data_IF_469095326055
#
_entry.id   IF_469095326055
#
_cell.length_a   1.000
_cell.length_b   1.000
_cell.length_c   1.000
_cell.angle_alpha   90.00
_cell.angle_beta   90.00
_cell.angle_gamma   90.00
#
_symmetry.space_group_name_H-M   'P 1'
#
loop_
_entity.id
_entity.type
_entity.pdbx_description
1 polymer ?
#
# COMPACT_ATOMS: atom_id res chain seq x y z
N UNK A 1 -35.64 20.95 15.73
CA UNK A 1 -35.17 20.81 14.25
C UNK A 1 -33.62 20.01 14.46
N UNK A 2 -33.03 20.77 15.63
CA UNK A 2 -31.51 20.60 15.92
C UNK A 2 -31.77 19.24 16.26
N UNK A 3 -32.06 18.25 16.82
CA UNK A 3 -32.22 16.96 17.41
C UNK A 3 -31.92 15.76 16.75
N UNK A 4 -32.74 15.68 14.86
CA UNK A 4 -32.16 15.13 13.84
C UNK A 4 -30.90 15.15 13.58
N UNK A 5 -30.48 16.80 13.27
CA UNK A 5 -28.78 16.86 12.77
C UNK A 5 -27.88 16.33 13.77
N UNK A 6 -27.86 15.84 15.01
CA UNK A 6 -27.05 15.03 15.59
C UNK A 6 -27.43 13.47 15.86
N UNK A 7 -27.79 13.22 14.81
CA UNK A 7 -28.41 11.66 14.90
C UNK A 7 -27.72 11.50 13.21
N UNK A 8 -27.53 12.48 12.55
CA UNK A 8 -26.35 11.87 11.41
C UNK A 8 -24.94 12.42 11.58
N UNK A 9 -24.79 12.85 12.62
CA UNK A 9 -22.88 12.99 12.60
C UNK A 9 -22.60 11.81 13.64
N UNK A 10 -23.45 10.65 14.57
CA UNK A 10 -22.98 9.90 15.30
C UNK A 10 -23.13 8.40 14.46
N UNK A 11 -23.53 8.15 13.15
CA UNK A 11 -23.63 7.04 12.59
C UNK A 11 -22.47 6.21 12.33
N UNK A 12 -20.99 6.77 12.00
CA UNK A 12 -20.37 6.32 11.68
C UNK A 12 -19.57 5.43 12.65
N UNK A 13 -19.43 5.78 13.68
CA UNK A 13 -18.48 5.47 14.57
C UNK A 13 -19.11 4.48 15.23
N UNK A 14 -20.23 3.71 14.74
CA UNK A 14 -20.40 2.35 15.36
C UNK A 14 -20.60 1.20 14.03
N UNK A 15 -20.29 1.10 12.96
CA UNK A 15 -19.97 0.42 12.44
C UNK A 15 -19.19 -1.28 13.25
N UNK A 16 -19.46 -1.99 12.95
CA UNK A 16 -18.77 -4.03 13.39
C UNK A 16 -17.22 -3.56 12.73
N UNK A 17 -16.23 -3.47 12.68
CA UNK A 17 -14.68 -4.26 12.39
C UNK A 17 -15.00 -4.61 11.44
N UNK A 18 -16.27 -5.73 11.10
CA UNK A 18 -16.61 -6.61 10.36
C UNK A 18 -17.20 -5.94 8.59
N UNK A 19 -17.51 -4.45 8.72
CA UNK A 19 -17.85 -3.70 7.81
C UNK A 19 -16.53 -3.30 6.97
N UNK A 20 -15.01 -3.02 7.69
CA UNK A 20 -14.03 -3.10 7.08
C UNK A 20 -13.33 -4.06 6.09
N UNK A 21 -13.32 -4.12 5.15
CA UNK A 21 -12.56 -4.97 4.25
C UNK A 21 -11.11 -5.19 4.93
N UNK A 22 -10.67 -4.38 5.34
CA UNK A 22 -9.15 -4.00 5.73
C UNK A 22 -9.19 -5.24 7.51
N UNK A 23 -10.20 -4.93 8.16
CA UNK A 23 -10.84 -5.78 9.71
C UNK A 23 -11.11 -6.42 9.91
N UNK A 24 -12.23 -7.18 8.48
CA UNK A 24 -12.77 -8.04 8.94
C UNK A 24 -12.51 -9.54 8.95
N UNK A 25 -13.06 -10.14 9.91
CA UNK A 25 -12.69 -11.67 10.51
C UNK A 25 -11.87 -12.23 9.52
N UNK A 26 -10.87 -13.13 10.05
CA UNK A 26 -10.11 -14.19 9.39
C UNK A 26 -10.98 -15.32 8.75
N UNK A 27 -11.88 -15.75 10.14
CA UNK A 27 -12.55 -17.46 9.68
C UNK A 27 -14.05 -17.04 10.28
N UNK A 28 -14.50 -15.63 9.80
CA UNK A 28 -16.00 -15.31 9.59
C UNK A 28 -16.55 -15.02 11.04
N UNK A 29 -15.68 -15.76 11.75
CA UNK A 29 -16.47 -15.01 13.45
C UNK A 29 -15.12 -14.33 14.61
N UNK A 30 -15.13 -13.26 14.75
CA UNK A 30 -14.22 -12.12 15.19
C UNK A 30 -13.68 -13.23 16.78
N UNK A 31 -14.37 -14.16 17.04
CA UNK A 31 -14.70 -14.83 18.47
C UNK A 31 -13.70 -15.74 18.23
N UNK A 32 -13.53 -15.98 16.88
CA UNK A 32 -12.84 -17.81 16.31
C UNK A 32 -11.48 -17.38 15.58
N UNK A 33 -11.47 -15.68 15.91
CA UNK A 33 -10.00 -16.04 15.11
C UNK A 33 -8.88 -15.93 15.92
N UNK A 34 -7.83 -16.86 15.55
CA UNK A 34 -6.64 -16.93 16.56
C UNK A 34 -5.63 -15.86 16.44
N UNK A 35 -4.77 -15.20 17.24
CA UNK A 35 -4.02 -14.15 17.36
C UNK A 35 -2.82 -14.99 16.05
N UNK A 36 -2.50 -16.09 15.83
CA UNK A 36 -1.78 -16.22 14.55
C UNK A 36 -2.06 -16.12 13.75
N UNK A 37 -3.07 -16.82 13.22
CA UNK A 37 -4.17 -16.46 11.90
C UNK A 37 -4.03 -15.20 11.19
N UNK A 38 -4.55 -14.26 12.61
CA UNK A 38 -4.62 -12.72 12.01
C UNK A 38 -3.48 -11.87 12.12
N UNK A 39 -2.35 -12.44 12.28
CA UNK A 39 -1.01 -12.05 12.01
C UNK A 39 -0.46 -12.66 10.18
N UNK A 40 -0.88 -13.99 10.55
CA UNK A 40 -0.68 -14.65 9.15
C UNK A 40 -1.32 -13.61 7.88
N UNK A 41 -2.61 -13.35 8.26
CA UNK A 41 -3.38 -12.61 7.31
C UNK A 41 -2.98 -10.99 6.97
N UNK A 42 -2.35 -10.44 8.00
CA UNK A 42 -1.98 -9.16 7.73
C UNK A 42 -0.11 -9.20 7.38
N UNK A 43 0.14 -10.77 7.52
CA UNK A 43 1.88 -10.51 6.89
C UNK A 43 1.06 -10.82 4.85
N UNK A 44 0.60 -11.35 4.62
CA UNK A 44 -0.53 -11.35 3.52
C UNK A 44 -1.05 -9.85 3.18
N UNK A 45 -1.41 -9.21 3.57
CA UNK A 45 -1.81 -8.15 3.48
C UNK A 45 -0.99 -6.86 3.68
N UNK A 46 -0.10 -7.09 4.20
CA UNK A 46 1.24 -6.05 3.88
C UNK A 46 1.72 -6.47 2.39
N UNK A 47 1.73 -7.25 1.59
CA UNK A 47 2.21 -7.83 0.75
C UNK A 47 1.32 -6.73 -0.39
N UNK A 48 0.19 -6.65 0.12
CA UNK A 48 -0.72 -5.55 -1.22
C UNK A 48 0.13 -4.20 -1.33
N UNK A 49 0.38 -3.91 -2.47
CA UNK A 49 0.09 -2.49 -3.29
C UNK A 49 -0.26 -1.32 -2.19
N UNK A 50 0.70 0.07 -1.83
CA UNK A 50 -0.24 0.34 -0.36
C UNK A 50 -1.21 1.27 -1.04
N UNK A 51 -1.33 1.72 -2.26
CA UNK A 51 -2.89 2.20 -2.24
C UNK A 51 -3.77 1.35 -2.59
N UNK A 52 -3.94 0.16 -2.44
CA UNK A 52 -4.85 -0.72 -2.15
C UNK A 52 -5.20 -1.18 -0.74
N UNK A 53 -4.43 -0.87 -0.14
CA UNK A 53 -4.21 -1.20 1.47
C UNK A 53 -4.66 0.53 2.09
N UNK A 54 -4.52 1.58 1.11
CA UNK A 54 -5.41 2.78 1.70
C UNK A 54 -6.92 2.66 1.28
N UNK A 55 -7.21 2.19 0.03
CA UNK A 55 -8.50 1.78 -0.57
C UNK A 55 -9.38 1.00 0.62
N UNK A 56 -8.63 -0.65 1.02
CA UNK A 56 -9.61 -1.38 1.67
C UNK A 56 -9.54 -0.81 3.21
N UNK A 57 -8.63 0.47 3.66
CA UNK A 57 -8.99 0.75 5.07
C UNK A 57 -9.94 2.02 5.11
N UNK A 58 -10.36 2.24 3.61
CA UNK A 58 -11.26 4.08 3.65
C UNK A 58 -12.76 3.34 4.30
N UNK A 59 -13.17 4.20 4.92
CA UNK A 59 -14.43 4.71 5.30
C UNK A 59 -15.66 4.72 4.38
N UNK A 60 -15.00 4.95 3.00
CA UNK A 60 -15.84 4.99 1.72
C UNK A 60 -16.70 3.38 1.51
N UNK A 61 -14.91 2.56 1.72
CA UNK A 61 -15.43 0.79 1.49
C UNK A 61 -15.97 0.64 2.30
N UNK A 62 -16.07 0.91 3.88
CA UNK A 62 -16.64 0.55 4.76
C UNK A 62 -18.06 0.83 4.81
N UNK A 63 -18.56 1.79 4.20
CA UNK A 63 -19.96 2.59 3.87
C UNK A 63 -20.76 2.04 2.74
N UNK A 64 -20.04 1.50 1.49
CA UNK A 64 -20.79 0.92 0.73
C UNK A 64 -20.67 -0.77 0.65
N UNK A 65 -19.82 -1.46 1.87
CA UNK A 65 -20.17 -2.54 2.78
C UNK A 65 -21.36 -2.49 3.15
N UNK A 66 -21.40 -1.57 3.94
CA UNK A 66 -22.80 -1.50 4.83
C UNK A 66 -24.19 -1.46 4.18
N UNK A 67 -23.93 -0.60 2.86
CA UNK A 67 -25.22 -0.28 1.91
C UNK A 67 -25.62 -1.28 1.72
N UNK A 68 -24.97 -2.32 0.95
CA UNK A 68 -24.64 -3.37 0.48
C UNK A 68 -25.35 -4.79 1.32
N UNK A 69 -25.16 -4.30 2.66
CA UNK A 69 -25.33 -5.31 3.75
C UNK A 69 -26.82 -4.86 4.01
N UNK A 70 -27.24 -3.90 4.25
CA UNK A 70 -28.72 -3.11 4.17
C UNK A 70 -29.77 -3.63 3.35
N UNK A 71 -28.94 -3.40 1.96
CA UNK A 71 -30.08 -4.15 0.73
C UNK A 71 -30.43 -5.53 0.88
N UNK A 72 -29.67 -6.42 1.77
CA UNK A 72 -30.23 -7.72 1.54
C UNK A 72 -30.34 -8.11 3.45
N UNK A 73 -30.83 -6.63 4.18
CA UNK A 73 -31.62 -6.69 5.55
C UNK A 73 -30.24 -7.77 6.47
N UNK A 74 -28.99 -7.48 6.00
CA UNK A 74 -27.93 -8.48 6.96
C UNK A 74 -27.17 -7.27 7.78
N UNK A 75 -27.21 -6.05 7.62
CA UNK A 75 -26.53 -5.00 8.61
C UNK A 75 -26.12 -4.95 9.89
N UNK A 76 -26.93 -6.20 10.64
CA UNK A 76 -27.26 -7.05 12.36
C UNK A 76 -26.35 -8.52 11.98
N UNK A 77 -26.35 -9.05 11.22
CA UNK A 77 -25.68 -10.19 10.58
C UNK A 77 -24.09 -10.04 10.22
N UNK A 78 -23.30 -10.04 11.63
CA UNK A 78 -22.14 -9.85 11.51
C UNK A 78 -21.02 -10.89 10.91
N UNK A 79 -21.74 -11.83 10.58
CA UNK A 79 -21.06 -13.57 9.77
C UNK A 79 -21.27 -13.01 8.31
N UNK A 80 -22.46 -12.79 8.21
CA UNK A 80 -22.86 -11.89 6.43
C UNK A 80 -22.06 -10.71 6.42
N UNK A 81 -21.65 -9.86 7.05
CA UNK A 81 -21.09 -8.27 6.80
C UNK A 81 -19.73 -8.73 6.52
N UNK A 82 -19.39 -9.62 7.42
CA UNK A 82 -18.17 -10.11 7.43
C UNK A 82 -17.59 -10.65 5.97
N UNK A 83 -18.42 -11.90 6.01
CA UNK A 83 -18.32 -12.02 4.40
C UNK A 83 -18.19 -11.38 3.36
N UNK A 84 -19.25 -10.41 3.37
CA UNK A 84 -19.46 -8.96 2.15
C UNK A 84 -17.66 -8.84 2.27
N UNK A 85 -16.65 -8.12 3.29
CA UNK A 85 -15.97 -7.50 3.54
C UNK A 85 -14.88 -8.39 3.10
N UNK A 86 -15.07 -10.02 3.47
CA UNK A 86 -13.95 -10.53 2.87
C UNK A 86 -14.19 -10.70 1.41
N UNK A 87 -14.93 -11.06 0.63
CA UNK A 87 -15.23 -10.57 -1.29
C UNK A 87 -14.61 -10.08 -1.20
N UNK A 88 -15.08 -8.96 -0.84
CA UNK A 88 -13.75 -7.25 -1.28
C UNK A 88 -12.55 -7.54 -1.43
N UNK A 89 -12.40 -7.79 -0.11
CA UNK A 89 -10.65 -8.10 0.04
C UNK A 89 -9.88 -8.93 -0.93
N UNK A 90 -10.30 -10.65 -0.94
CA UNK A 90 -9.71 -11.40 -1.36
C UNK A 90 -9.49 -11.63 -2.89
N UNK A 91 -10.35 -10.77 -3.63
CA UNK A 91 -10.85 -10.08 -4.69
C UNK A 91 -9.37 -9.94 -5.49
N UNK A 92 -8.53 -8.83 -4.35
CA UNK A 92 -7.40 -8.27 -4.47
C UNK A 92 -6.02 -9.26 -4.03
N UNK A 93 -6.24 -9.46 -2.51
CA UNK A 93 -5.52 -10.51 -1.77
C UNK A 93 -5.52 -12.29 -2.75
N UNK A 94 -6.02 -12.80 -2.88
CA UNK A 94 -6.10 -14.04 -3.38
C UNK A 94 -6.78 -14.59 -4.95
N UNK A 95 -6.87 -13.06 -5.74
CA UNK A 95 -6.90 -12.92 -7.34
C UNK A 95 -8.14 -13.64 -7.37
N UNK A 96 -9.18 -13.87 -6.54
CA UNK A 96 -10.69 -14.56 -6.99
C UNK A 96 -11.56 -14.17 -8.52
N UNK A 97 -11.38 -15.32 -8.91
CA UNK A 97 -12.04 -14.97 -10.17
C UNK A 97 -13.52 -14.88 -10.15
N UNK A 98 -13.86 -14.65 -11.40
CA UNK A 98 -15.44 -14.80 -10.91
C UNK A 98 -16.55 -15.89 -10.42
N UNK A 99 -16.14 -17.23 -11.35
CA UNK A 99 -16.63 -18.37 -10.46
C UNK A 99 -16.19 -18.59 -9.30
N UNK A 100 -15.21 -18.35 -8.72
CA UNK A 100 -14.98 -18.43 -7.52
C UNK A 100 -15.78 -17.31 -6.41
N UNK A 101 -15.90 -16.42 -6.64
CA UNK A 101 -16.83 -15.84 -6.25
C UNK A 101 -18.63 -15.80 -6.24
N UNK A 102 -18.46 -16.31 -7.22
CA UNK A 102 -20.25 -17.21 -7.40
C UNK A 102 -20.43 -18.08 -6.55
N UNK A 103 -19.44 -18.98 -6.55
CA UNK A 103 -19.73 -20.08 -5.84
C UNK A 103 -19.37 -19.38 -4.17
N UNK A 104 -18.80 -19.26 -3.75
CA UNK A 104 -18.95 -18.40 -2.70
C UNK A 104 -20.03 -17.67 -2.03
N UNK A 105 -20.51 -16.82 -2.72
CA UNK A 105 -21.52 -16.31 -2.61
C UNK A 105 -22.72 -17.29 -2.62
N UNK A 106 -22.96 -18.82 -3.22
CA UNK A 106 -23.49 -19.36 -3.39
C UNK A 106 -23.51 -20.23 -2.05
N UNK A 107 -22.36 -20.48 -1.48
CA UNK A 107 -22.11 -21.19 -0.31
C UNK A 107 -22.30 -20.72 0.94
N UNK A 108 -22.13 -19.61 1.30
CA UNK A 108 -21.50 -18.85 2.13
C UNK A 108 -22.51 -17.87 2.71
N UNK A 109 -23.36 -17.48 1.57
CA UNK A 109 -24.22 -15.91 1.86
C UNK A 109 -25.92 -16.55 1.43
N UNK A 110 -25.88 -17.59 0.67
CA UNK A 110 -27.16 -18.40 0.05
C UNK A 110 -27.77 -17.99 -1.12
N UNK A 111 -27.22 -17.30 -1.53
CA UNK A 111 -27.90 -16.07 -2.56
C UNK A 111 -28.24 -17.13 -4.07
N UNK A 112 -28.96 -16.92 -4.96
CA UNK A 112 -28.93 -18.10 -5.97
C UNK A 112 -29.24 -17.06 -7.30
N UNK A 113 -29.37 -17.73 -8.48
CA UNK A 113 -30.01 -17.21 -9.49
C UNK A 113 -29.64 -15.27 -9.69
N UNK A 114 -30.71 -14.83 -9.87
CA UNK A 114 -30.49 -13.09 -10.26
C UNK A 114 -29.77 -12.64 -9.36
N UNK A 115 -30.34 -12.88 -8.21
CA UNK A 115 -29.76 -12.00 -6.73
C UNK A 115 -28.24 -12.62 -6.51
N UNK A 116 -27.88 -13.39 -6.74
CA UNK A 116 -26.61 -13.94 -6.70
C UNK A 116 -25.54 -13.15 -7.78
N UNK A 117 -26.31 -13.15 -8.80
CA UNK A 117 -25.07 -12.26 -10.02
C UNK A 117 -25.30 -10.65 -9.40
N UNK A 118 -26.64 -10.36 -9.11
CA UNK A 118 -26.87 -8.66 -8.57
C UNK A 118 -25.43 -8.55 -7.66
N UNK A 119 -25.52 -9.57 -6.11
CA UNK A 119 -24.90 -9.24 -4.98
C UNK A 119 -23.09 -9.32 -5.97
N UNK A 120 -22.92 -10.10 -6.94
CA UNK A 120 -21.10 -10.16 -7.25
C UNK A 120 -21.17 -8.95 -8.10
N UNK A 121 -22.09 -8.48 -9.10
CA UNK A 121 -21.82 -6.98 -9.30
C UNK A 121 -21.63 -6.28 -8.72
N UNK A 122 -22.10 -5.47 -7.35
CA UNK A 122 -22.13 -4.92 -6.02
C UNK A 122 -20.95 -5.36 -5.18
N UNK A 123 -20.26 -6.19 -5.90
CA UNK A 123 -18.76 -6.79 -5.00
C UNK A 123 -17.87 -6.33 -6.06
N UNK A 124 -18.26 -6.08 -7.18
CA UNK A 124 -16.95 -5.38 -8.34
C UNK A 124 -17.27 -4.07 -8.24
N UNK A 125 -18.14 -3.49 -7.86
CA UNK A 125 -18.61 -2.02 -7.97
C UNK A 125 -17.56 -1.55 -6.69
N UNK A 126 -17.44 -2.40 -5.36
CA UNK A 126 -17.20 -1.84 -4.43
C UNK A 126 -15.68 -1.90 -4.51
N UNK A 127 -15.12 -3.22 -4.81
CA UNK A 127 -13.40 -3.66 -4.91
C UNK A 127 -13.23 -2.25 -6.19
N UNK A 128 -13.70 -1.94 -6.89
CA UNK A 128 -13.36 -0.82 -8.00
C UNK A 128 -13.13 0.65 -7.29
N UNK A 129 -13.93 0.68 -6.43
CA UNK A 129 -14.14 2.02 -5.62
C UNK A 129 -12.82 1.86 -4.41
N UNK A 130 -12.44 0.69 -4.02
CA UNK A 130 -11.58 0.40 -3.47
C UNK A 130 -10.18 0.92 -4.28
N UNK A 131 -9.86 0.32 -5.39
CA UNK A 131 -8.86 0.97 -6.27
C UNK A 131 -8.33 2.49 -6.27
N UNK A 132 -9.98 3.19 -6.52
CA UNK A 132 -10.04 4.25 -6.88
C UNK A 132 -9.41 5.20 -5.85
N UNK A 133 -9.85 5.43 -4.89
CA UNK A 133 -10.18 5.68 -3.42
C UNK A 133 -9.25 5.73 -2.78
N UNK A 134 -8.19 4.50 -2.89
CA UNK A 134 -7.10 4.02 -2.60
C UNK A 134 -6.09 4.82 -3.78
N UNK A 135 -5.83 4.76 -4.51
CA UNK A 135 -5.34 5.20 -6.00
C UNK A 135 -5.14 7.21 -5.14
N UNK A 136 -6.13 7.68 -4.97
CA UNK A 136 -6.37 9.12 -4.86
C UNK A 136 -5.77 9.20 -3.34
N UNK A 137 -6.16 8.82 -2.26
CA UNK A 137 -5.36 8.93 -1.18
C UNK A 137 -4.23 8.34 -1.04
N UNK A 138 -3.32 7.65 -1.80
CA UNK A 138 -2.10 7.28 -2.09
C UNK A 138 -1.59 8.32 -2.95
N UNK A 139 -1.92 9.35 -3.44
CA UNK A 139 -1.39 10.36 -4.29
C UNK A 139 -1.17 11.69 -3.44
N UNK A 140 -2.14 11.86 -2.50
CA UNK A 140 -1.73 12.75 -1.44
C UNK A 140 -0.52 12.52 -1.30
N UNK A 141 0.06 11.40 -0.37
CA UNK A 141 1.36 11.54 0.56
C UNK A 141 2.23 10.79 -0.38
N UNK A 142 2.53 10.07 -1.26
CA UNK A 142 3.19 9.61 -2.08
C UNK A 142 3.29 9.93 -3.54
N UNK A 143 4.55 9.47 -3.92
CA UNK A 143 4.79 9.68 -5.50
C UNK A 143 5.18 8.47 -5.89
N UNK A 144 5.10 7.82 -7.26
CA UNK A 144 4.88 6.54 -8.17
C UNK A 144 5.70 6.68 -9.01
N UNK A 145 7.22 6.50 -9.13
CA UNK A 145 7.97 7.22 -10.22
C UNK A 145 9.20 6.18 -10.25
N UNK A 146 9.82 6.16 -11.40
CA UNK A 146 11.15 5.20 -11.52
C UNK A 146 12.32 6.03 -10.35
N UNK A 147 13.28 4.97 -10.36
CA UNK A 147 14.32 5.81 -9.53
C UNK A 147 14.79 7.15 -9.83
N UNK A 148 15.44 7.00 -11.50
CA UNK A 148 16.14 8.13 -11.99
C UNK A 148 15.11 9.67 -11.85
N UNK A 149 14.15 9.37 -11.89
CA UNK A 149 12.98 10.68 -11.93
C UNK A 149 13.11 10.79 -10.37
N UNK A 150 13.35 10.12 -9.46
CA UNK A 150 13.18 10.16 -7.75
C UNK A 150 14.51 11.10 -7.83
N UNK A 151 15.77 10.71 -8.35
CA UNK A 151 16.87 11.18 -7.42
C UNK A 151 16.97 12.69 -7.80
N UNK A 152 16.88 12.47 -8.98
CA UNK A 152 16.75 14.13 -9.39
C UNK A 152 15.85 15.25 -9.30
N UNK A 153 14.90 15.00 -9.15
CA UNK A 153 13.64 15.45 -8.27
C UNK A 153 14.15 15.65 -6.10
N UNK A 154 14.60 14.20 -6.16
CA UNK A 154 14.70 14.27 -4.50
C UNK A 154 16.19 13.65 -4.20
N UNK A 155 16.79 14.37 -4.49
CA UNK A 155 18.54 14.08 -4.55
C UNK A 155 19.01 13.80 -3.16
N UNK A 156 18.33 14.06 -1.99
CA UNK A 156 18.82 13.44 -0.51
C UNK A 156 18.14 12.14 -0.15
N UNK A 157 17.27 11.20 -0.90
CA UNK A 157 16.89 10.30 -1.58
C UNK A 157 18.24 9.26 -1.10
N UNK A 158 19.03 9.77 -1.98
CA UNK A 158 20.75 9.17 -2.34
C UNK A 158 21.39 8.68 -1.03
N UNK A 159 20.70 9.93 0.47
CA UNK A 159 21.43 9.57 1.64
C UNK A 159 20.61 8.36 2.42
N UNK A 160 19.56 7.58 2.11
CA UNK A 160 19.10 6.72 2.73
C UNK A 160 19.57 5.18 2.51
N UNK A 161 19.81 4.27 3.91
CA UNK A 161 20.60 3.39 4.08
C UNK A 161 19.72 2.33 3.71
N UNK A 162 20.94 1.31 2.87
CA UNK A 162 20.45 -0.14 2.44
C UNK A 162 20.94 -1.12 3.13
N UNK A 163 20.55 -1.28 4.28
CA UNK A 163 21.11 -2.33 5.16
C UNK A 163 22.55 -1.83 6.17
N UNK A 164 23.09 -2.67 7.30
CA UNK A 164 23.65 -1.87 8.24
C UNK A 164 25.25 -2.02 8.17
N UNK A 165 25.67 -2.88 7.05
CA UNK A 165 27.01 -3.27 6.77
C UNK A 165 27.72 -2.10 6.14
N UNK A 166 28.73 -1.87 6.40
CA UNK A 166 29.56 -0.77 4.95
C UNK A 166 30.04 -1.67 4.07
N UNK A 167 30.09 -1.02 2.71
CA UNK A 167 29.88 -0.74 1.48
C UNK A 167 31.96 -0.44 1.30
N UNK A 168 32.82 -1.02 0.72
CA UNK A 168 33.83 -1.13 0.56
C UNK A 168 33.83 -1.20 -1.03
N UNK A 169 34.39 0.58 -1.59
CA UNK A 169 34.61 0.57 -2.75
C UNK A 169 36.14 -0.16 -3.10
N UNK A 170 36.48 -0.49 -4.23
CA UNK A 170 37.58 -0.79 -5.07
C UNK A 170 38.69 -0.13 -4.93
N UNK A 171 38.40 1.65 -4.96
CA UNK A 171 39.27 2.38 -5.29
C UNK A 171 38.92 3.02 -3.63
N UNK A 172 38.41 2.67 -2.85
CA UNK A 172 38.64 3.32 -1.58
C UNK A 172 38.67 2.50 -0.41
N UNK A 173 39.70 2.78 0.28
CA UNK A 173 40.51 2.17 1.33
C UNK A 173 39.33 2.25 3.16
N UNK A 174 38.58 3.27 3.15
CA UNK A 174 37.69 3.87 3.97
C UNK A 174 36.05 2.97 3.39
N UNK A 175 35.88 2.46 4.40
CA UNK A 175 34.13 1.96 4.61
C UNK A 175 33.28 3.14 4.36
N UNK A 176 32.55 3.25 3.77
CA UNK A 176 31.49 3.88 3.14
C UNK A 176 30.27 3.13 3.90
N UNK A 177 28.87 4.35 4.16
CA UNK A 177 28.51 4.50 4.70
C UNK A 177 27.12 3.31 3.66
N UNK A 178 26.14 2.69 3.67
CA UNK A 178 25.21 1.88 2.70
C UNK A 178 24.46 2.36 2.53
N UNK A 179 24.62 3.63 1.71
CA UNK A 179 23.60 4.48 1.41
C UNK A 179 23.14 4.08 -0.42
N UNK A 180 22.08 4.29 -0.86
CA UNK A 180 21.55 4.35 -2.24
C UNK A 180 23.22 4.82 -3.29
N UNK A 181 23.28 5.89 -3.19
CA UNK A 181 24.40 6.59 -3.60
C UNK A 181 25.61 5.34 -3.52
N UNK A 182 25.81 4.90 -2.56
CA UNK A 182 27.71 3.99 -2.41
C UNK A 182 26.91 2.97 -3.15
N UNK A 183 25.49 2.13 -3.01
CA UNK A 183 25.17 1.55 -3.88
C UNK A 183 25.50 1.35 -4.83
N UNK A 184 24.53 2.00 -5.39
CA UNK A 184 25.05 2.36 -6.94
C UNK A 184 26.35 2.50 -7.72
N UNK A 185 27.03 3.68 -6.67
CA UNK A 185 28.50 3.05 -7.38
C UNK A 185 29.35 2.04 -7.29
N UNK A 186 29.01 1.12 -6.01
CA UNK A 186 29.30 -0.40 -6.19
C UNK A 186 28.99 -1.34 -7.13
N UNK A 187 27.57 -1.12 -7.42
CA UNK A 187 26.93 -1.83 -8.26
C UNK A 187 27.70 -1.49 -10.05
N UNK A 188 27.89 -0.08 -9.93
CA UNK A 188 28.35 0.35 -11.44
C UNK A 188 29.77 -0.03 -11.69
N UNK A 189 30.77 0.04 -10.63
CA UNK A 189 31.77 -0.18 -10.34
C UNK A 189 32.20 -1.58 -10.98
N UNK A 190 31.19 -2.76 -10.82
CA UNK A 190 31.35 -4.05 -10.70
C UNK A 190 30.67 -4.49 -11.95
N UNK A 191 29.55 -3.72 -12.49
CA UNK A 191 28.97 -4.06 -13.49
C UNK A 191 28.98 -3.94 -14.99
N UNK A 192 29.46 -2.47 -14.71
CA UNK A 192 29.20 -1.11 -15.83
C UNK A 192 28.59 -0.46 -16.12
N UNK A 193 28.45 0.85 -16.86
CA UNK A 193 27.13 1.77 -16.86
C UNK A 193 26.18 0.92 -17.28
N UNK A 194 25.98 0.11 -18.20
CA UNK A 194 24.90 -0.05 -18.86
C UNK A 194 24.15 -0.65 -18.24
N UNK A 195 22.55 -0.74 -18.85
CA UNK A 195 21.42 -1.40 -18.29
C UNK A 195 21.66 -3.02 -18.03
N UNK A 196 21.58 -3.48 -17.11
CA UNK A 196 21.88 -4.87 -16.84
C UNK A 196 20.49 -5.85 -16.64
N UNK A 197 20.65 -6.88 -17.46
CA UNK A 197 19.29 -8.33 -17.14
C UNK A 197 19.53 -8.84 -15.96
N UNK A 198 18.37 -9.56 -15.75
CA UNK A 198 17.88 -10.13 -14.79
C UNK A 198 19.05 -10.97 -14.19
N UNK A 199 20.01 -11.67 -14.73
CA UNK A 199 21.15 -12.63 -14.66
C UNK A 199 22.48 -11.62 -14.15
N UNK A 200 22.80 -10.75 -14.84
CA UNK A 200 23.94 -10.00 -14.22
C UNK A 200 23.40 -9.14 -12.77
N UNK A 201 21.99 -8.61 -12.91
CA UNK A 201 21.33 -8.14 -11.57
C UNK A 201 22.10 -9.12 -10.74
N UNK A 202 21.39 -10.49 -10.49
CA UNK A 202 21.30 -11.86 -9.75
C UNK A 202 22.52 -11.66 -9.52
N UNK A 203 23.62 -11.98 -10.22
CA UNK A 203 24.84 -12.65 -10.09
C UNK A 203 25.32 -11.56 -8.96
N UNK A 204 25.42 -9.99 -9.36
CA UNK A 204 25.92 -9.05 -8.13
C UNK A 204 25.43 -8.89 -7.03
N UNK A 205 24.12 -8.85 -6.59
CA UNK A 205 23.40 -9.61 -5.57
C UNK A 205 23.70 -10.76 -4.41
N UNK A 206 23.83 -11.22 -5.26
CA UNK A 206 24.43 -12.67 -4.59
C UNK A 206 26.06 -13.12 -4.45
N UNK A 207 27.35 -12.79 -5.38
CA UNK A 207 28.54 -12.99 -4.99
C UNK A 207 29.01 -11.76 -5.12
N UNK A 208 28.48 -10.74 -5.39
CA UNK A 208 29.19 -9.25 -4.79
C UNK A 208 29.78 -9.47 -3.47
N UNK A 209 31.10 -8.64 -3.54
CA UNK A 209 31.13 -9.20 -2.47
C UNK A 209 31.16 -7.77 -0.75
N UNK A 210 30.28 -6.93 -1.16
CA UNK A 210 29.36 -6.05 -0.29
C UNK A 210 28.21 -7.07 -0.50
N UNK A 211 27.23 -7.11 -1.30
CA UNK A 211 25.99 -7.80 -1.34
C UNK A 211 25.81 -8.61 -0.61
N UNK A 212 26.88 -10.01 -1.02
CA UNK A 212 26.79 -11.27 -0.69
C UNK A 212 26.86 -11.21 0.83
N UNK A 213 26.90 -9.97 1.66
CA UNK A 213 26.93 -9.84 3.33
C UNK A 213 25.44 -8.95 3.74
N UNK A 214 25.08 -8.68 2.63
CA UNK A 214 23.31 -8.55 3.15
C UNK A 214 22.76 -9.87 3.38
N UNK A 215 21.96 -9.25 4.42
CA UNK A 215 20.79 -10.47 4.74
C UNK A 215 19.58 -10.62 3.56
N UNK A 216 18.68 -11.21 3.78
CA UNK A 216 17.61 -11.76 2.82
C UNK A 216 16.82 -10.59 2.65
N UNK A 217 16.53 -9.49 2.98
CA UNK A 217 15.51 -8.57 3.42
C UNK A 217 16.33 -7.15 2.62
N UNK A 218 17.57 -6.94 3.21
CA UNK A 218 18.31 -6.63 2.65
C UNK A 218 18.73 -6.23 1.33
N UNK A 219 18.62 -7.52 0.68
CA UNK A 219 19.40 -7.90 -0.78
C UNK A 219 17.91 -7.74 -1.44
N UNK A 220 16.91 -8.08 -1.06
CA UNK A 220 15.98 -7.49 -1.77
C UNK A 220 15.61 -6.34 -1.73
N UNK A 221 15.36 -5.38 -0.77
CA UNK A 221 15.59 -3.86 -1.22
C UNK A 221 16.70 -3.48 -2.19
N UNK A 222 17.73 -4.06 -2.08
CA UNK A 222 19.01 -3.60 -2.75
C UNK A 222 18.83 -3.81 -4.30
N UNK A 223 17.79 -5.46 -4.63
CA UNK A 223 17.34 -5.85 -5.61
C UNK A 223 16.42 -4.90 -6.09
N UNK A 224 15.30 -4.50 -5.79
CA UNK A 224 13.96 -3.93 -5.57
C UNK A 224 14.36 -2.09 -6.66
N UNK A 225 15.52 -1.82 -5.72
CA UNK A 225 16.66 -0.50 -5.80
C UNK A 225 17.18 -0.37 -7.63
N UNK A 226 18.30 -1.67 -7.74
CA UNK A 226 18.86 -2.15 -8.79
C UNK A 226 17.74 -2.44 -10.23
N UNK A 227 16.69 -2.79 -10.13
CA UNK A 227 15.72 -2.82 -11.06
C UNK A 227 15.28 -1.46 -11.34
N UNK A 228 14.65 -0.92 -10.21
CA UNK A 228 14.12 0.23 -11.10
C UNK A 228 14.96 1.03 -11.85
N UNK A 229 16.61 0.69 -11.34
CA UNK A 229 17.71 1.51 -12.11
C UNK A 229 17.29 0.89 -13.54
N UNK A 230 17.80 -0.16 -13.87
CA UNK A 230 17.59 -1.32 -14.86
C UNK A 230 16.76 -1.53 -15.82
N UNK A 231 15.50 -1.36 -14.84
CA UNK A 231 13.74 -2.09 -15.97
C UNK A 231 13.02 -0.80 -15.83
N UNK A 232 13.38 0.26 -15.14
CA UNK A 232 12.62 1.71 -15.17
C UNK A 232 11.28 0.98 -13.93
N UNK A 233 11.01 0.62 -13.56
CA UNK A 233 9.99 0.06 -12.65
C UNK A 233 10.35 1.34 -11.96
N UNK A 234 8.32 1.47 -11.57
CA UNK A 234 8.35 2.53 -10.49
C UNK A 234 8.11 2.27 -9.14
N UNK A 235 8.92 3.10 -8.07
CA UNK A 235 9.11 2.92 -6.75
C UNK A 235 8.44 4.20 -5.98
N UNK A 236 7.75 3.55 -4.76
CA UNK A 236 6.98 4.65 -4.09
C UNK A 236 7.79 5.49 -3.24
N UNK A 237 7.70 6.75 -2.82
CA UNK A 237 8.48 7.39 -2.41
C UNK A 237 7.10 8.82 -1.50
N UNK A 238 7.57 8.20 -0.24
CA UNK A 238 7.12 9.36 0.90
C UNK A 238 7.73 10.41 0.71
N UNK A 239 6.15 11.49 0.55
CA UNK A 239 6.17 12.76 0.42
C UNK A 239 6.99 13.76 1.69
N UNK A 240 6.45 13.06 2.38
CA UNK A 240 6.47 13.51 3.88
C UNK A 240 8.57 13.62 4.05
N UNK A 241 8.25 11.74 4.15
CA UNK A 241 9.96 11.80 5.07
C UNK A 241 10.75 11.74 4.27
N UNK A 242 10.58 11.85 2.15
CA UNK A 242 11.50 11.58 1.39
C UNK A 242 11.90 10.26 1.39
N UNK A 243 11.46 9.45 1.53
CA UNK A 243 11.89 8.04 1.21
C UNK A 243 11.32 7.13 0.74
N UNK A 244 12.12 6.55 0.33
CA UNK A 244 11.48 4.71 -1.26
C UNK A 244 10.99 4.09 0.60
N UNK A 245 9.96 3.77 -0.29
CA UNK A 245 9.50 2.17 0.29
C UNK A 245 9.86 1.30 -0.41
N UNK A 246 10.82 0.67 0.12
CA UNK A 246 11.80 -1.13 -0.94
C UNK A 246 11.03 -2.22 -0.43
N UNK A 247 9.82 -2.50 -0.25
CA UNK A 247 8.98 -3.38 0.24
C UNK A 247 8.78 -3.82 -1.29
N UNK A 248 8.32 -5.21 -1.11
CA UNK A 248 8.00 -6.52 -2.37
C UNK A 248 6.72 -6.36 -2.55
N UNK A 249 5.90 -5.70 -3.33
CA UNK A 249 4.55 -5.93 -3.52
C UNK A 249 3.91 -6.35 -4.43
N UNK A 250 2.72 -7.83 -4.24
CA UNK A 250 1.91 -8.91 -4.76
C UNK A 250 1.69 -7.93 -5.87
N UNK A 251 2.40 -8.59 -7.13
CA UNK A 251 1.56 -8.27 -8.14
C UNK A 251 0.15 -8.66 -8.77
N UNK A 252 -0.86 -7.65 -8.53
CA UNK A 252 -1.96 -7.79 -9.02
C UNK A 252 -1.76 -8.07 -10.06
N UNK A 253 -3.20 -9.13 -10.41
CA UNK A 253 -3.54 -9.35 -11.65
C UNK A 253 -3.85 -8.23 -13.05
N UNK A 254 -2.97 -7.86 -13.51
CA UNK A 254 -3.58 -6.62 -14.42
C UNK A 254 -4.36 -6.49 -15.61
N UNK A 255 -4.87 -7.84 -15.89
CA UNK A 255 -5.66 -8.37 -16.84
C UNK A 255 -7.52 -7.55 -15.80
N UNK A 256 -7.14 -8.32 -14.93
CA UNK A 256 -8.07 -8.03 -13.99
C UNK A 256 -8.76 -6.72 -13.50
N UNK A 257 -7.61 -5.96 -13.31
CA UNK A 257 -7.77 -4.75 -13.13
C UNK A 257 -8.26 -3.89 -14.27
N UNK A 258 -7.64 -4.19 -15.25
CA UNK A 258 -8.30 -2.99 -16.65
C UNK A 258 -9.65 -3.85 -17.50
N UNK A 259 -9.84 -4.99 -16.34
CA UNK A 259 -11.83 -5.26 -17.28
C UNK A 259 -12.36 -4.69 -15.89
N UNK A 260 -11.80 -4.45 -14.56
CA UNK A 260 -12.64 -3.96 -14.04
C UNK A 260 -13.15 -2.03 -13.92
N UNK A 261 -11.71 -1.61 -14.69
CA UNK A 261 -11.86 -0.37 -15.15
C UNK A 261 -12.61 -0.01 -16.21
N UNK A 262 -12.53 -1.22 -17.53
CA UNK A 262 -13.77 -1.63 -18.53
C UNK A 262 -15.36 -1.78 -17.92
N UNK A 263 -15.63 -2.54 -17.30
CA UNK A 263 -16.91 -2.69 -16.69
C UNK A 263 -17.19 -1.37 -16.26
N UNK A 264 -17.00 -0.78 -15.77
CA UNK A 264 -17.38 0.68 -15.27
C UNK A 264 -17.49 2.09 -15.63
N UNK A 265 -16.22 2.24 -16.83
CA UNK A 265 -16.85 2.75 -18.08
C UNK A 265 -18.06 2.49 -18.95
N UNK A 266 -18.69 1.40 -18.74
CA UNK A 266 -19.69 1.51 -19.28
C UNK A 266 -20.77 1.31 -18.16
N UNK A 267 -20.67 1.00 -17.07
CA UNK A 267 -22.12 0.75 -16.02
C UNK A 267 -22.02 2.46 -15.71
N UNK A 268 -21.03 2.85 -15.64
CA UNK A 268 -21.67 4.61 -15.03
C UNK A 268 -22.11 5.49 -15.97
N UNK A 269 -22.12 5.18 -17.35
CA UNK A 269 -22.98 5.70 -18.06
C UNK A 269 -24.56 5.57 -18.38
N UNK A 270 -24.67 4.18 -17.01
CA UNK A 270 -26.01 4.16 -16.80
C UNK A 270 -26.17 4.51 -15.78
N UNK A 271 -25.42 4.81 -14.27
CA UNK A 271 -25.78 5.45 -13.37
C UNK A 271 -25.86 6.96 -13.06
N UNK A 272 -25.34 7.56 -13.94
CA UNK A 272 -25.77 8.98 -13.86
C UNK A 272 -27.11 9.53 -14.06
N UNK A 273 -28.20 8.54 -14.22
CA UNK A 273 -29.37 8.95 -14.08
C UNK A 273 -29.89 8.52 -12.39
N UNK A 274 -29.26 8.01 -11.33
CA UNK A 274 -29.55 7.64 -10.15
C UNK A 274 -28.88 8.13 -9.19
N UNK A 275 -27.75 8.74 -8.81
CA UNK A 275 -27.06 9.53 -8.05
C UNK A 275 -27.70 10.98 -7.93
N UNK A 276 -28.38 11.63 -8.29
CA UNK A 276 -28.65 13.27 -7.85
C UNK A 276 -30.00 13.18 -6.87
N UNK A 277 -28.97 12.44 -5.48
CA UNK A 277 -29.11 12.77 -4.43
C UNK A 277 -28.44 13.20 -3.48
N UNK A 278 -28.32 13.83 -3.09
CA UNK A 278 -27.03 15.20 -2.23
C UNK A 278 -26.33 14.70 -1.28
N UNK A 279 -25.03 14.55 -1.77
CA UNK A 279 -23.96 13.68 -0.93
C UNK A 279 -23.63 13.87 0.49
N UNK A 280 -23.88 12.84 1.40
CA UNK A 280 -23.62 13.60 3.14
C UNK A 280 -22.51 14.28 2.59
N UNK A 281 -22.99 15.44 3.81
CA UNK A 281 -21.54 16.47 3.89
C UNK A 281 -20.92 15.77 4.86
N UNK A 282 -19.66 15.18 4.24
CA UNK A 282 -18.62 14.81 5.31
C UNK A 282 -17.87 15.72 6.09
N UNK A 283 -18.35 16.56 7.37
CA UNK A 283 -17.60 17.66 8.13
C UNK A 283 -16.18 16.43 8.74
N UNK A 284 -15.25 17.09 7.99
CA UNK A 284 -13.99 16.54 8.47
C UNK A 284 -13.96 17.75 10.26
N UNK A 285 -13.31 16.78 11.11
CA UNK A 285 -13.60 17.68 12.48
C UNK A 285 -12.09 18.45 12.40
N UNK A 286 -11.64 18.93 12.63
CA UNK A 286 -10.37 19.76 13.08
C UNK A 286 -10.76 18.86 14.87
N UNK A 287 -9.42 17.98 14.05
CA UNK A 287 -9.16 17.75 15.62
C UNK A 287 -7.82 19.01 16.55
N UNK A 288 -8.43 19.07 17.00
CA UNK A 288 -8.07 20.19 18.25
C UNK A 288 -6.34 19.47 18.66
N UNK A 289 -5.36 20.98 19.23
CA UNK A 289 -4.31 19.88 19.25
C UNK A 289 -4.15 19.70 20.76
N UNK A 290 -4.96 18.66 21.29
CA UNK A 290 -4.86 18.20 22.89
C UNK A 290 -4.24 16.66 22.87
N UNK A 291 -4.36 15.68 21.89
CA UNK A 291 -4.19 14.41 22.07
C UNK A 291 -2.83 14.07 21.59
N UNK A 292 -1.69 15.10 21.32
CA UNK A 292 -0.64 14.67 20.96
C UNK A 292 0.17 14.61 21.87
N UNK A 293 -0.16 14.87 23.36
CA UNK A 293 0.69 14.83 24.73
C UNK A 293 1.24 12.93 24.72
N UNK A 294 0.29 12.36 24.72
CA UNK A 294 0.23 10.74 25.34
C UNK A 294 1.18 9.76 24.52
N UNK A 295 1.22 10.22 22.89
CA UNK A 295 2.87 9.59 21.90
C UNK A 295 4.19 10.13 22.21
N UNK A 296 4.08 11.21 22.95
CA UNK A 296 5.39 12.32 23.14
C UNK A 296 6.20 11.52 24.32
N UNK A 297 5.91 10.74 25.10
CA UNK A 297 6.22 9.82 26.30
C UNK A 297 7.16 8.67 25.63
N UNK A 298 6.42 8.16 24.71
CA UNK A 298 7.15 6.92 24.22
C UNK A 298 8.20 7.28 22.91
N UNK A 299 8.35 8.30 22.42
CA UNK A 299 9.58 8.88 21.55
C UNK A 299 10.80 9.28 22.56
N UNK A 300 10.75 9.78 23.76
CA UNK A 300 11.97 10.02 24.42
C UNK A 300 12.71 9.31 24.90
N UNK A 301 12.74 8.00 25.04
CA UNK A 301 13.91 6.57 25.20
C UNK A 301 14.42 6.05 24.14
N UNK A 302 14.59 6.69 23.04
CA UNK A 302 15.35 5.51 21.92
C UNK A 302 16.14 6.45 21.23
N UNK A 303 16.21 8.04 21.45
CA UNK A 303 17.01 9.12 20.64
C UNK A 303 18.26 10.02 21.73
N UNK A 304 19.28 9.28 21.85
CA UNK A 304 20.65 10.22 22.37
C UNK A 304 21.68 9.67 21.31
N UNK A 305 22.17 10.56 21.04
CA UNK A 305 23.35 10.86 21.14
C UNK A 305 23.94 12.44 20.49
N UNK A 306 24.63 12.85 21.16
CA UNK A 306 25.99 13.69 20.65
C UNK A 306 25.23 15.03 19.92
N UNK A 307 25.15 16.11 20.08
CA UNK A 307 25.97 17.22 19.22
C UNK A 307 27.22 17.47 19.63
N UNK A 308 27.95 17.60 18.72
CA UNK A 308 28.59 18.76 18.09
C UNK A 308 28.98 19.29 16.56
N UNK A 309 28.75 20.28 16.02
CA UNK A 309 29.49 21.19 15.34
C UNK A 309 30.21 20.53 14.22
N UNK A 310 29.77 21.07 12.69
CA UNK A 310 30.04 22.05 11.41
C UNK A 310 29.58 21.99 10.79
N UNK A 311 28.78 22.42 9.94
CA UNK A 311 28.66 23.27 8.81
C UNK A 311 29.21 24.11 7.92
N UNK A 312 29.99 22.97 7.15
CA UNK A 312 30.10 24.26 5.87
C UNK A 312 29.80 23.37 4.55
N UNK A 313 30.12 24.48 3.53
CA UNK A 313 29.00 24.62 2.48
C UNK A 313 29.38 23.14 1.64
N UNK A 314 28.49 22.38 1.28
CA UNK A 314 27.95 22.01 0.06
C UNK A 314 27.37 22.39 -0.74
N UNK A 315 27.01 23.00 -1.78
CA UNK A 315 26.70 22.97 -2.78
C UNK A 315 27.09 22.42 -4.19
N UNK A 316 27.52 21.09 -4.61
CA UNK A 316 27.64 20.21 -5.84
C UNK A 316 25.83 19.55 -6.27
N UNK A 317 25.70 20.10 -7.17
CA UNK A 317 24.39 19.00 -7.82
C UNK A 317 24.93 17.79 -8.61
N UNK A 318 25.11 16.67 -8.07
CA UNK A 318 25.99 15.60 -8.28
C UNK A 318 24.57 15.36 -9.70
N UNK A 319 25.38 15.64 -10.91
CA UNK A 319 24.69 14.83 -12.49
C UNK A 319 25.17 13.47 -12.51
N UNK A 320 24.39 12.59 -12.12
CA UNK A 320 24.78 11.01 -12.51
C UNK A 320 24.98 11.14 -14.08
N UNK A 321 25.21 12.12 -14.91
CA UNK A 321 25.59 11.63 -16.25
C UNK A 321 27.57 11.73 -16.04
N UNK A 322 27.86 12.42 -15.01
CA UNK A 322 29.15 12.54 -14.78
C UNK A 322 29.96 11.13 -14.09
N UNK A 323 28.98 10.44 -13.68
CA UNK A 323 29.25 8.73 -13.23
C UNK A 323 29.62 8.07 -14.42
N UNK A 324 29.81 8.67 -15.65
CA UNK A 324 30.03 7.82 -16.84
C UNK A 324 30.95 8.18 -17.26
#
# INVERSE_FOLDING_TARGET
MEFLIFLSMNKLYFFSDQFSPRNASVNWDPEQDLPEETEAFFEEYNKLPLFLRFGLGSDLAREKVYLLAKKFDWEKDEKKVGEISRLVRDVFLRNLREADLLLRIKEKLSLFGKERLLFYQNIKKIAFLVKKEGEKEFAEDFFWWPINKIINTYPETLQQKIGYLPIFLENNQVPMMPSIENWFQDYLLKTGVKKHNLLERSRYLFEGENSKKLDSTERKKLGILLKSYDEGINLVLDKRDKKLELEESLKIDQEWLTALDFFLTQDLKEENLFLEKKPLIFVKQDYGKEEKKDFSSFKRRIAQPFKDKEKKELKNVLDLSQLV
#
